data_IF_140578468652
#
_entry.id   IF_140578468652
#
_cell.length_a   1.000
_cell.length_b   1.000
_cell.length_c   1.000
_cell.angle_alpha   90.00
_cell.angle_beta   90.00
_cell.angle_gamma   90.00
#
_symmetry.space_group_name_H-M   'P 1'
#
loop_
_entity.id
_entity.type
_entity.pdbx_description
1 polymer ?
#
# COMPACT_ATOMS: atom_id res chain seq x y z
N UNK A 1 -5.29 -19.52 28.33
CA UNK A 1 -4.98 -19.45 26.34
C UNK A 1 -5.94 -18.46 25.77
N UNK A 2 -7.13 -18.41 26.18
CA UNK A 2 -8.20 -17.77 24.95
C UNK A 2 -8.88 -16.47 25.55
N UNK A 3 -8.25 -16.37 27.62
CA UNK A 3 -8.21 -15.15 27.77
C UNK A 3 -6.95 -14.22 27.13
N UNK A 4 -5.88 -14.66 27.35
CA UNK A 4 -4.68 -14.18 27.04
C UNK A 4 -4.17 -13.43 26.14
N UNK A 5 -5.13 -13.76 24.33
CA UNK A 5 -5.09 -13.19 23.19
C UNK A 5 -6.16 -12.06 23.17
N UNK A 6 -7.06 -12.11 23.59
CA UNK A 6 -8.35 -11.14 23.85
C UNK A 6 -7.75 -9.81 24.35
N UNK A 7 -7.03 -10.24 25.49
CA UNK A 7 -6.21 -9.04 26.63
C UNK A 7 -5.24 -8.43 26.01
N UNK A 8 -3.82 -9.15 24.94
CA UNK A 8 -3.04 -8.81 23.89
C UNK A 8 -3.92 -7.78 22.92
N UNK A 9 -5.02 -8.14 22.37
CA UNK A 9 -5.43 -7.71 21.21
C UNK A 9 -5.91 -6.67 21.66
N UNK A 10 -6.89 -6.26 22.70
CA UNK A 10 -7.31 -5.42 23.52
C UNK A 10 -6.24 -4.02 23.75
N UNK A 11 -4.86 -4.69 24.57
CA UNK A 11 -4.13 -3.48 25.15
C UNK A 11 -3.09 -3.28 23.62
N UNK A 12 -2.94 -3.91 22.87
CA UNK A 12 -2.40 -3.17 21.44
C UNK A 12 -3.34 -3.23 20.59
N UNK A 13 -4.47 -2.83 20.59
CA UNK A 13 -5.71 -2.54 19.70
C UNK A 13 -5.06 -1.59 18.63
N UNK A 14 -4.26 -0.53 19.00
CA UNK A 14 -3.62 0.37 18.30
C UNK A 14 -2.29 0.11 17.33
N UNK A 15 -1.65 -1.13 17.62
CA UNK A 15 -0.70 -1.89 16.69
C UNK A 15 -1.14 -2.46 15.21
N UNK A 16 -2.46 -2.34 15.15
CA UNK A 16 -3.05 -2.83 14.21
C UNK A 16 -3.18 -1.64 13.08
N UNK A 17 -3.27 -2.40 11.96
CA UNK A 17 -3.65 -1.69 11.05
C UNK A 17 -5.54 -1.52 10.73
N UNK A 18 -6.28 -0.24 11.05
CA UNK A 18 -7.81 -0.08 10.72
C UNK A 18 -7.68 0.46 9.18
N UNK A 19 -9.23 0.59 9.09
CA UNK A 19 -9.67 0.96 7.54
C UNK A 19 -9.71 2.62 7.32
N UNK A 20 -9.24 3.57 9.04
CA UNK A 20 -8.89 4.91 8.88
C UNK A 20 -7.71 5.10 8.88
N UNK A 21 -6.80 4.26 9.47
CA UNK A 21 -4.97 4.35 9.47
C UNK A 21 -4.67 3.11 9.01
N UNK A 22 -4.46 2.77 7.39
CA UNK A 22 -4.08 1.48 7.05
C UNK A 22 -2.61 1.53 7.34
N UNK A 23 -2.10 0.42 7.24
CA UNK A 23 -0.15 -0.16 7.48
C UNK A 23 0.21 1.06 7.01
N UNK A 24 1.69 1.45 7.11
CA UNK A 24 2.40 2.36 6.53
C UNK A 24 1.72 3.88 6.75
N UNK A 25 1.16 4.25 7.44
CA UNK A 25 0.68 5.68 7.49
C UNK A 25 1.10 6.41 8.52
N UNK A 26 3.01 6.32 8.52
CA UNK A 26 3.63 6.69 9.80
C UNK A 26 3.68 8.35 9.22
N UNK A 27 3.21 9.04 10.23
CA UNK A 27 3.23 10.86 9.65
C UNK A 27 4.69 11.47 9.97
N UNK A 28 5.53 11.28 9.13
CA UNK A 28 6.84 11.85 9.68
C UNK A 28 7.92 10.26 8.43
N UNK A 29 6.91 9.99 7.65
CA UNK A 29 7.84 8.57 6.83
C UNK A 29 7.81 9.04 5.27
N UNK A 30 7.74 10.40 5.34
CA UNK A 30 7.43 10.89 3.75
C UNK A 30 8.26 11.19 2.79
N UNK A 31 8.24 10.59 2.01
CA UNK A 31 9.93 10.47 0.96
C UNK A 31 9.65 11.04 -0.15
N UNK A 32 10.08 12.84 -0.65
CA UNK A 32 10.02 12.89 -2.10
C UNK A 32 10.92 12.59 -2.79
N UNK A 33 10.50 11.84 -3.78
CA UNK A 33 11.36 11.19 -5.23
C UNK A 33 11.76 12.10 -6.44
N UNK A 34 12.99 13.02 -6.19
CA UNK A 34 13.17 14.02 -7.14
C UNK A 34 13.91 13.01 -7.91
N UNK A 35 13.94 13.37 -9.80
CA UNK A 35 14.50 12.95 -10.50
C UNK A 35 15.31 13.75 -11.30
N UNK A 36 16.90 12.84 -11.33
CA UNK A 36 18.00 14.01 -11.39
C UNK A 36 18.00 14.37 -12.45
N UNK A 37 16.88 14.27 -13.21
CA UNK A 37 16.76 14.61 -14.69
C UNK A 37 15.95 15.40 -14.98
N UNK A 38 16.01 16.55 -15.55
CA UNK A 38 14.78 17.21 -16.51
C UNK A 38 14.29 16.87 -17.38
N UNK A 39 13.17 17.16 -17.89
CA UNK A 39 12.25 16.92 -19.02
C UNK A 39 13.27 16.94 -20.08
N UNK A 40 12.71 16.40 -21.32
CA UNK A 40 12.56 15.13 -21.60
C UNK A 40 12.91 13.79 -20.89
N UNK A 41 11.69 13.42 -19.70
CA UNK A 41 12.45 12.12 -19.65
C UNK A 41 12.77 11.05 -20.31
N UNK A 42 13.41 10.00 -20.01
CA UNK A 42 14.08 8.43 -20.90
C UNK A 42 12.51 7.74 -21.29
N UNK A 43 12.88 7.18 -22.42
CA UNK A 43 11.95 6.41 -23.12
C UNK A 43 10.92 5.64 -22.19
N UNK A 44 12.41 5.08 -21.64
CA UNK A 44 12.06 3.49 -20.62
C UNK A 44 11.48 3.81 -19.40
N UNK A 45 10.96 5.61 -18.89
CA UNK A 45 9.93 6.07 -18.04
C UNK A 45 8.69 5.90 -18.69
N UNK A 46 8.71 5.56 -19.93
CA UNK A 46 7.48 6.34 -21.12
C UNK A 46 6.67 5.11 -21.68
N UNK A 47 7.02 3.51 -21.03
CA UNK A 47 6.82 2.37 -21.67
C UNK A 47 5.22 2.26 -20.16
N UNK A 48 4.41 1.36 -21.29
CA UNK A 48 3.11 0.94 -21.17
C UNK A 48 4.04 0.29 -19.74
N UNK A 49 2.77 0.20 -18.41
CA UNK A 49 2.77 -1.07 -17.96
C UNK A 49 2.39 -1.99 -18.81
N UNK A 50 3.09 -3.29 -18.21
CA UNK A 50 3.45 -4.45 -18.58
C UNK A 50 1.61 -5.07 -18.70
N UNK A 51 1.19 -5.45 -19.50
CA UNK A 51 -0.08 -6.31 -18.99
C UNK A 51 -0.30 -6.95 -17.82
N UNK A 52 -1.26 -6.81 -17.16
CA UNK A 52 -1.59 -7.84 -15.76
C UNK A 52 -2.09 -9.01 -16.60
N UNK A 53 -1.86 -10.13 -15.53
CA UNK A 53 -2.20 -11.81 -15.76
C UNK A 53 -3.52 -11.64 -15.47
N UNK A 54 -4.72 -12.05 -16.40
CA UNK A 54 -5.67 -12.36 -16.04
C UNK A 54 -6.19 -12.17 -14.29
N UNK A 55 -5.74 -12.91 -13.46
CA UNK A 55 -5.92 -13.52 -12.44
C UNK A 55 -5.50 -12.32 -11.50
N UNK A 56 -4.21 -11.53 -11.89
CA UNK A 56 -3.83 -10.08 -11.34
C UNK A 56 -5.01 -8.75 -11.80
N UNK A 57 -5.60 -9.03 -12.96
CA UNK A 57 -6.63 -8.29 -13.30
C UNK A 57 -8.14 -8.27 -12.29
N UNK A 58 -8.45 -9.79 -12.75
CA UNK A 58 -9.80 -9.83 -11.54
C UNK A 58 -9.67 -9.36 -10.12
N UNK A 59 -8.15 -9.52 -9.74
CA UNK A 59 -8.72 -8.76 -8.40
C UNK A 59 -7.91 -7.46 -7.91
N UNK A 60 -7.32 -6.84 -9.08
CA UNK A 60 -7.14 -5.54 -9.27
C UNK A 60 -8.47 -4.86 -9.03
N UNK A 61 -9.46 -5.45 -10.54
CA UNK A 61 -11.14 -4.79 -10.61
C UNK A 61 -12.16 -5.07 -9.13
N UNK A 62 -11.60 -6.32 -8.42
CA UNK A 62 -12.41 -6.50 -7.45
C UNK A 62 -12.23 -5.80 -5.77
N UNK A 63 -10.84 -5.55 -6.16
CA UNK A 63 -10.82 -4.25 -4.81
C UNK A 63 -10.98 -2.81 -5.20
N UNK A 64 -11.13 -2.06 -6.34
CA UNK A 64 -11.12 -1.02 -6.98
C UNK A 64 -13.08 -0.45 -7.29
N UNK A 65 -13.68 -1.65 -6.56
CA UNK A 65 -15.30 -1.63 -6.79
C UNK A 65 -15.58 -2.02 -5.38
N UNK A 66 -15.03 -2.31 -3.80
CA UNK A 66 -15.16 -1.99 -2.88
C UNK A 66 -15.05 -0.76 -2.17
#
# INVERSE_FOLDING_TARGET
MRHDLNDALNNYKNSFASDNEPLGTIKENEFDITLNIDRPYPPVLRRPAYPASPRAREAWENISEG
#
